data_IF_288668297211
#
_entry.id   IF_288668297211
#
_cell.length_a   1.000
_cell.length_b   1.000
_cell.length_c   1.000
_cell.angle_alpha   90.00
_cell.angle_beta   90.00
_cell.angle_gamma   90.00
#
_symmetry.space_group_name_H-M   'P 1'
#
loop_
_entity.id
_entity.type
_entity.pdbx_description
1 polymer ?
#
# COMPACT_ATOMS: atom_id res chain seq x y z
N UNK A 1 48.61 3.43 41.28
CA UNK A 1 49.61 2.18 41.99
C UNK A 1 48.35 1.42 42.71
N UNK A 2 48.45 -0.04 42.16
CA UNK A 2 48.35 -1.16 43.05
C UNK A 2 47.00 -1.23 43.84
N UNK A 3 46.73 -2.50 44.15
CA UNK A 3 46.45 -3.80 43.73
C UNK A 3 44.96 -4.73 44.01
N UNK A 4 44.91 -5.06 42.99
CA UNK A 4 43.52 -6.32 43.39
C UNK A 4 43.54 -7.04 44.69
N UNK A 5 42.34 -7.77 45.31
CA UNK A 5 41.97 -9.14 45.92
C UNK A 5 40.75 -9.20 45.34
N UNK A 6 40.73 -10.86 44.69
CA UNK A 6 39.55 -11.60 44.57
C UNK A 6 39.55 -12.29 45.81
N UNK A 7 38.07 -12.80 46.33
CA UNK A 7 38.00 -13.68 46.48
C UNK A 7 36.71 -14.03 46.34
N UNK A 8 36.16 -15.58 46.05
CA UNK A 8 34.98 -16.60 45.56
C UNK A 8 34.86 -17.02 47.13
N UNK A 9 33.32 -17.58 47.44
CA UNK A 9 32.86 -18.29 47.70
C UNK A 9 31.45 -18.85 46.98
N UNK A 10 31.60 -20.55 46.98
CA UNK A 10 31.36 -21.17 46.52
C UNK A 10 30.16 -22.14 46.99
N UNK A 11 28.87 -22.41 47.31
CA UNK A 11 28.63 -24.35 46.96
C UNK A 11 27.93 -23.81 48.65
N UNK A 12 26.75 -24.65 48.58
CA UNK A 12 26.23 -26.40 48.13
C UNK A 12 25.08 -27.05 48.10
N UNK A 13 24.45 -27.37 46.89
CA UNK A 13 24.23 -29.00 47.29
C UNK A 13 22.62 -28.72 47.22
N UNK A 14 21.54 -29.90 46.94
CA UNK A 14 22.05 -31.30 45.98
C UNK A 14 20.59 -31.50 45.60
N UNK A 15 20.69 -32.69 44.33
CA UNK A 15 19.65 -33.23 43.81
C UNK A 15 18.74 -33.63 43.72
N UNK A 16 18.12 -33.63 42.88
CA UNK A 16 17.70 -35.47 42.85
C UNK A 16 17.36 -36.02 40.87
N UNK A 17 18.89 -36.61 40.39
CA UNK A 17 18.58 -37.12 39.43
C UNK A 17 17.14 -37.85 39.14
N UNK A 18 16.25 -37.79 38.37
CA UNK A 18 16.01 -39.65 37.56
C UNK A 18 16.01 -39.23 35.69
N UNK A 19 16.52 -40.67 35.99
CA UNK A 19 16.82 -40.84 34.28
C UNK A 19 16.10 -41.94 33.86
N UNK A 20 15.71 -41.08 31.87
CA UNK A 20 15.40 -42.59 31.52
C UNK A 20 15.48 -41.63 30.20
N UNK A 21 15.55 -42.19 28.52
CA UNK A 21 15.50 -41.72 27.34
C UNK A 21 14.41 -43.01 26.72
N UNK A 22 14.31 -43.49 25.56
CA UNK A 22 13.86 -42.19 24.75
C UNK A 22 12.39 -43.09 23.50
N UNK A 23 11.66 -42.00 23.29
CA UNK A 23 10.68 -42.44 21.77
C UNK A 23 9.90 -41.20 21.03
N UNK A 24 10.03 -41.50 20.37
CA UNK A 24 8.84 -40.84 19.29
C UNK A 24 8.48 -39.44 19.14
N UNK A 25 8.37 -39.11 18.54
CA UNK A 25 7.70 -39.00 16.61
C UNK A 25 6.31 -38.63 16.93
N UNK A 26 5.93 -37.49 15.81
CA UNK A 26 4.51 -37.00 15.92
C UNK A 26 3.61 -36.05 16.41
N UNK A 27 3.25 -35.58 15.53
CA UNK A 27 2.12 -34.42 15.51
C UNK A 27 2.06 -32.99 16.55
N UNK A 28 2.55 -31.91 16.55
CA UNK A 28 2.03 -30.58 16.62
C UNK A 28 1.22 -30.13 15.70
N UNK A 29 -0.20 -30.26 15.87
CA UNK A 29 -1.11 -29.63 15.49
C UNK A 29 -1.53 -28.43 15.59
N UNK A 30 -0.80 -27.25 15.25
CA UNK A 30 -1.00 -25.82 15.23
C UNK A 30 -2.70 -25.52 14.57
N UNK A 31 -3.26 -25.17 15.88
CA UNK A 31 -4.83 -24.75 15.92
C UNK A 31 -4.93 -23.54 14.45
N UNK A 32 -5.56 -23.77 13.07
CA UNK A 32 -5.40 -23.76 12.07
C UNK A 32 -6.50 -21.85 12.93
N UNK A 33 -5.90 -20.92 12.34
CA UNK A 33 -6.44 -19.40 12.82
C UNK A 33 -7.30 -18.80 12.26
N UNK A 34 -9.13 -19.55 12.27
CA UNK A 34 -10.16 -19.07 11.49
C UNK A 34 -10.08 -17.41 10.82
N UNK A 35 -9.36 -17.14 9.58
CA UNK A 35 -9.56 -15.99 9.21
C UNK A 35 -10.43 -14.80 8.67
N UNK A 36 -11.97 -16.43 8.80
CA UNK A 36 -13.09 -15.60 8.45
C UNK A 36 -13.48 -14.68 9.21
N UNK A 37 -13.30 -14.13 10.57
CA UNK A 37 -13.70 -12.76 11.09
C UNK A 37 -13.18 -11.34 10.48
N UNK A 38 -11.52 -11.97 10.63
CA UNK A 38 -10.51 -10.51 9.96
C UNK A 38 -11.12 -10.35 8.40
N UNK A 39 -11.44 -11.57 7.70
CA UNK A 39 -12.09 -11.36 6.27
C UNK A 39 -13.27 -10.01 6.50
N UNK A 40 -14.17 -10.43 6.56
CA UNK A 40 -15.65 -9.85 7.64
C UNK A 40 -14.87 -8.16 7.94
N UNK A 41 -13.59 -8.30 8.75
CA UNK A 41 -13.12 -6.79 9.04
C UNK A 41 -12.86 -5.93 8.09
N UNK A 42 -12.03 -6.52 7.28
CA UNK A 42 -11.91 -6.48 5.91
C UNK A 42 -12.89 -5.47 5.12
N UNK A 43 -13.80 -6.63 5.07
CA UNK A 43 -14.89 -6.24 4.25
C UNK A 43 -16.26 -4.85 4.76
N UNK A 44 -16.16 -4.62 6.22
CA UNK A 44 -16.48 -3.74 6.87
C UNK A 44 -15.41 -2.20 6.58
N UNK A 45 -14.23 -2.53 5.85
CA UNK A 45 -13.66 -1.50 5.84
C UNK A 45 -13.62 -0.79 5.04
N UNK A 46 -14.53 -1.38 3.72
CA UNK A 46 -15.13 -0.80 2.82
C UNK A 46 -16.44 -0.39 2.94
N UNK A 47 -16.91 1.57 2.88
CA UNK A 47 -17.97 2.02 3.50
C UNK A 47 -19.16 1.34 2.65
N UNK A 48 -19.36 0.37 2.98
CA UNK A 48 -20.94 0.15 2.90
C UNK A 48 -21.79 1.43 3.75
N UNK A 49 -22.53 1.88 2.92
CA UNK A 49 -23.92 2.67 3.54
C UNK A 49 -23.38 4.10 3.88
N UNK A 50 -23.36 5.37 3.03
CA UNK A 50 -24.27 6.87 2.73
C UNK A 50 -24.97 6.72 1.58
N UNK A 51 -26.64 6.60 1.05
CA UNK A 51 -27.59 7.78 0.77
C UNK A 51 -26.81 6.86 -1.00
N UNK A 52 -27.54 6.46 -1.85
CA UNK A 52 -28.14 6.37 -3.42
C UNK A 52 -28.80 7.80 -3.41
N UNK A 53 -27.82 8.79 -3.74
CA UNK A 53 -28.25 9.55 -4.53
C UNK A 53 -29.05 8.72 -5.99
N UNK A 54 -29.77 8.81 -5.92
CA UNK A 54 -30.38 8.05 -8.24
C UNK A 54 -29.85 9.33 -8.76
N UNK A 55 -28.71 9.62 -8.67
CA UNK A 55 -27.80 10.35 -9.59
C UNK A 55 -27.65 9.27 -10.87
N UNK A 56 -27.62 9.53 -12.15
CA UNK A 56 -27.22 8.65 -13.42
C UNK A 56 -25.68 8.43 -13.19
N UNK A 57 -25.91 6.67 -13.74
CA UNK A 57 -24.56 6.15 -13.99
C UNK A 57 -23.92 6.25 -14.71
N UNK A 58 -23.11 7.35 -14.00
CA UNK A 58 -22.09 7.79 -15.56
C UNK A 58 -20.80 6.55 -15.08
N UNK A 59 -20.53 5.46 -16.41
CA UNK A 59 -19.79 5.10 -16.66
C UNK A 59 -18.37 5.58 -16.62
N UNK A 60 -16.67 5.04 -16.56
CA UNK A 60 -15.96 5.71 -16.74
C UNK A 60 -15.25 5.51 -18.03
N UNK A 61 -15.74 5.79 -19.33
CA UNK A 61 -15.89 5.19 -20.22
C UNK A 61 -14.12 5.85 -21.06
N UNK A 62 -13.90 7.09 -20.74
CA UNK A 62 -13.02 7.77 -21.21
C UNK A 62 -11.59 7.93 -20.18
N UNK A 63 -11.72 7.30 -19.68
CA UNK A 63 -10.72 6.95 -18.39
C UNK A 63 -10.52 5.01 -18.92
N UNK A 64 -11.41 4.28 -19.44
CA UNK A 64 -11.00 3.25 -20.07
C UNK A 64 -10.02 3.30 -21.48
N UNK A 65 -10.79 3.90 -22.12
CA UNK A 65 -9.82 4.61 -23.67
C UNK A 65 -8.47 5.05 -23.02
N UNK A 66 -8.29 5.73 -21.75
CA UNK A 66 -6.46 6.49 -22.12
C UNK A 66 -6.13 5.25 -21.03
N UNK A 67 -6.34 4.32 -20.36
CA UNK A 67 -5.92 3.43 -19.17
C UNK A 67 -5.10 2.65 -19.80
N UNK A 68 -3.70 2.82 -19.58
CA UNK A 68 -2.68 1.99 -20.12
C UNK A 68 -2.12 0.56 -19.48
N UNK A 69 -1.30 -0.26 -20.08
CA UNK A 69 -1.01 -1.57 -19.28
C UNK A 69 0.18 -0.54 -18.52
N UNK A 70 -0.27 -1.26 -17.22
CA UNK A 70 0.85 -0.65 -15.81
C UNK A 70 0.34 0.27 -15.29
N UNK A 71 -0.29 1.51 -15.89
CA UNK A 71 -0.80 2.07 -14.83
C UNK A 71 -1.52 1.71 -13.48
N UNK A 72 -2.01 2.41 -12.62
CA UNK A 72 -2.88 2.17 -11.58
C UNK A 72 -3.91 3.04 -11.40
N UNK A 73 -5.33 2.49 -10.81
CA UNK A 73 -6.13 3.78 -10.30
C UNK A 73 -6.47 3.57 -8.84
N UNK A 74 -6.46 4.67 -8.27
CA UNK A 74 -6.74 5.04 -6.97
C UNK A 74 -8.29 5.88 -6.80
N UNK A 75 -9.02 5.12 -5.97
CA UNK A 75 -10.13 5.68 -5.44
C UNK A 75 -10.59 5.87 -4.32
N UNK A 76 -12.03 6.25 -4.16
CA UNK A 76 -12.64 6.01 -2.35
C UNK A 76 -14.17 6.00 -2.85
N UNK A 77 -14.56 4.54 -1.92
CA UNK A 77 -16.42 4.63 -1.92
C UNK A 77 -16.87 4.02 -3.06
N UNK A 78 -18.12 4.58 -3.75
CA UNK A 78 -18.59 4.19 -4.49
C UNK A 78 -18.43 4.17 -6.12
N UNK A 79 -17.32 4.91 -6.23
CA UNK A 79 -16.57 5.57 -7.74
C UNK A 79 -16.11 4.12 -7.97
N UNK A 80 -15.29 3.47 -6.58
CA UNK A 80 -14.26 2.48 -6.99
C UNK A 80 -15.44 1.53 -7.63
N UNK A 81 -16.49 0.84 -7.72
CA UNK A 81 -17.18 -0.02 -8.12
C UNK A 81 -17.27 -0.14 -9.88
N UNK A 82 -17.59 1.62 -10.13
CA UNK A 82 -17.92 2.43 -11.09
C UNK A 82 -16.44 1.95 -12.17
N UNK A 83 -15.58 2.66 -11.70
CA UNK A 83 -14.59 2.61 -12.58
C UNK A 83 -13.51 1.18 -12.70
N UNK A 84 -13.99 0.35 -11.52
CA UNK A 84 -13.64 -1.47 -11.70
C UNK A 84 -14.60 -2.03 -12.67
N UNK A 85 -15.97 -1.51 -12.89
CA UNK A 85 -16.56 -2.56 -13.76
C UNK A 85 -16.19 -2.04 -15.18
N UNK A 86 -16.36 -0.97 -15.36
CA UNK A 86 -15.63 0.01 -16.77
C UNK A 86 -14.56 -0.47 -17.21
N UNK A 87 -13.31 -0.91 -16.92
CA UNK A 87 -11.92 -0.99 -16.81
C UNK A 87 -11.89 -2.45 -17.13
N UNK A 88 -12.82 -3.41 -16.52
CA UNK A 88 -13.29 -4.89 -16.61
C UNK A 88 -14.06 -4.70 -18.24
N UNK A 89 -15.02 -4.23 -18.12
CA UNK A 89 -15.54 -4.25 -19.55
C UNK A 89 -14.48 -3.76 -20.37
N UNK A 90 -13.92 -3.15 -20.82
CA UNK A 90 -12.80 -2.65 -21.42
C UNK A 90 -11.61 -3.57 -21.64
N UNK A 91 -11.44 -4.48 -20.70
CA UNK A 91 -10.36 -6.14 -20.89
C UNK A 91 -9.57 -5.89 -19.94
N UNK A 92 -9.66 -5.16 -18.68
CA UNK A 92 -8.42 -5.08 -17.83
C UNK A 92 -9.05 -5.62 -16.08
N UNK A 93 -8.40 -6.43 -15.59
CA UNK A 93 -8.68 -7.73 -14.77
C UNK A 93 -7.74 -7.61 -13.71
N UNK A 94 -8.41 -7.54 -12.28
CA UNK A 94 -7.23 -7.81 -10.99
C UNK A 94 -6.91 -9.05 -10.69
N UNK A 95 -7.47 -10.26 -10.91
CA UNK A 95 -7.53 -11.58 -9.71
C UNK A 95 -8.49 -12.90 -10.85
N UNK A 96 -7.86 -13.91 -11.47
CA UNK A 96 -8.66 -15.30 -11.42
C UNK A 96 -9.86 -15.52 -10.48
N UNK A 97 -11.29 -15.32 -11.10
CA UNK A 97 -11.92 -15.99 -10.68
C UNK A 97 -11.68 -17.72 -10.88
N UNK A 98 -11.65 -18.13 -9.40
CA UNK A 98 -11.15 -19.40 -9.81
C UNK A 98 -12.44 -20.03 -9.52
N UNK A 99 -12.46 -21.15 -10.57
CA UNK A 99 -12.53 -22.33 -11.20
C UNK A 99 -13.72 -23.13 -10.21
N UNK A 100 -15.16 -22.55 -10.06
CA UNK A 100 -16.32 -23.42 -9.39
C UNK A 100 -17.09 -23.70 -11.05
N UNK A 101 -16.84 -24.69 -11.73
CA UNK A 101 -17.13 -25.41 -13.07
C UNK A 101 -16.43 -25.16 -13.86
N UNK A 102 -16.56 -26.67 -14.37
CA UNK A 102 -15.85 -27.32 -15.69
C UNK A 102 -16.52 -26.34 -17.07
N UNK A 103 -16.13 -25.39 -17.31
CA UNK A 103 -15.99 -25.29 -18.84
C UNK A 103 -14.28 -25.10 -19.63
N UNK A 104 -14.21 -26.02 -20.46
CA UNK A 104 -12.88 -25.32 -21.33
C UNK A 104 -13.05 -24.15 -21.87
N UNK A 105 -12.77 -23.22 -21.53
CA UNK A 105 -12.81 -21.94 -22.83
C UNK A 105 -11.53 -21.32 -23.20
N UNK A 106 -10.61 -21.36 -23.99
CA UNK A 106 -9.63 -20.64 -24.58
C UNK A 106 -9.19 -19.92 -24.01
N UNK A 107 -8.02 -19.92 -23.02
CA UNK A 107 -7.67 -19.17 -22.06
C UNK A 107 -7.15 -17.75 -22.10
N UNK A 108 -7.40 -16.42 -22.52
CA UNK A 108 -6.98 -15.25 -23.05
C UNK A 108 -5.84 -14.88 -21.84
N UNK A 109 -4.91 -14.33 -22.37
CA UNK A 109 -3.53 -13.94 -21.65
C UNK A 109 -3.99 -13.48 -20.08
N UNK A 110 -2.78 -13.47 -19.30
CA UNK A 110 -2.85 -13.11 -17.78
C UNK A 110 -2.92 -11.64 -17.60
N UNK A 111 -4.02 -11.77 -16.67
CA UNK A 111 -4.64 -10.63 -15.90
C UNK A 111 -3.42 -8.73 -15.97
N UNK A 112 -3.96 -8.11 -15.07
CA UNK A 112 -3.10 -6.53 -15.20
C UNK A 112 -3.43 -6.17 -13.79
N UNK A 113 -2.37 -5.68 -12.78
CA UNK A 113 -2.48 -5.05 -11.97
C UNK A 113 -3.33 -3.96 -12.04
N UNK A 114 -4.32 -3.34 -11.16
CA UNK A 114 -5.06 -2.19 -12.03
C UNK A 114 -5.11 -1.10 -10.29
N UNK A 115 -5.18 -1.96 -9.15
CA UNK A 115 -4.96 -1.09 -8.45
C UNK A 115 -3.47 -1.06 -7.46
N UNK A 116 -3.36 -0.16 -6.99
CA UNK A 116 -2.07 -0.06 -6.08
C UNK A 116 -1.88 -0.68 -4.59
N UNK A 117 -3.24 -1.10 -3.98
CA UNK A 117 -3.45 -2.09 -2.78
C UNK A 117 -2.74 -3.50 -3.25
N UNK A 118 -2.87 -3.97 -4.66
CA UNK A 118 -3.09 -5.53 -5.10
C UNK A 118 -1.75 -5.02 -5.23
N UNK A 119 -0.70 -4.16 -5.90
CA UNK A 119 0.89 -4.20 -5.49
C UNK A 119 1.34 -4.12 -4.17
N UNK A 120 0.63 -3.56 -3.18
CA UNK A 120 1.58 -3.52 -2.03
C UNK A 120 0.99 -4.57 -0.67
N UNK A 121 0.13 -5.39 -0.75
CA UNK A 121 -0.60 -6.04 -0.69
C UNK A 121 0.06 -7.79 -0.97
N UNK A 122 0.42 -7.67 -1.96
CA UNK A 122 1.09 -9.03 -3.07
C UNK A 122 2.73 -8.62 -2.33
N UNK A 123 2.99 -7.42 -1.94
CA UNK A 123 4.82 -7.30 -1.44
C UNK A 123 5.29 -7.87 -0.11
N UNK A 124 4.24 -7.00 0.69
CA UNK A 124 4.18 -7.10 2.04
C UNK A 124 2.53 -7.04 2.89
N UNK A 125 2.66 -7.46 4.03
CA UNK A 125 1.21 -7.99 4.59
C UNK A 125 1.88 -7.71 5.86
N UNK A 126 0.92 -6.66 6.89
CA UNK A 126 1.50 -5.84 8.30
C UNK A 126 1.00 -7.52 9.07
N UNK A 127 0.17 -8.27 8.38
CA UNK A 127 -0.61 -8.90 9.68
C UNK A 127 -0.34 -10.07 9.56
N UNK A 128 0.84 -10.31 8.78
CA UNK A 128 1.32 -12.40 8.48
C UNK A 128 2.95 -12.26 9.35
N UNK A 129 3.46 -11.68 8.52
CA UNK A 129 5.09 -11.35 8.99
C UNK A 129 5.83 -9.71 8.62
N UNK A 130 4.71 -9.11 9.29
CA UNK A 130 5.46 -7.28 8.86
C UNK A 130 6.87 -7.55 8.93
N UNK A 131 8.06 -7.88 9.72
CA UNK A 131 9.47 -7.81 9.76
C UNK A 131 9.95 -8.27 8.85
N UNK A 132 9.45 -9.04 7.02
CA UNK A 132 9.68 -9.48 6.08
C UNK A 132 8.82 -9.22 5.10
N UNK A 133 9.68 -8.62 3.97
CA UNK A 133 8.71 -8.79 2.44
C UNK A 133 8.30 -10.27 1.96
N UNK A 134 7.50 -10.23 0.95
CA UNK A 134 6.81 -11.86 0.44
C UNK A 134 7.95 -11.87 -0.27
N UNK A 135 8.01 -13.32 -0.54
CA UNK A 135 8.84 -14.45 -1.25
C UNK A 135 8.47 -14.11 -3.03
N UNK A 136 9.43 -14.15 -3.50
CA UNK A 136 8.93 -14.02 -5.20
C UNK A 136 8.16 -15.29 -6.04
N UNK A 137 7.63 -16.30 -5.19
CA UNK A 137 6.97 -17.21 -5.16
C UNK A 137 5.59 -16.90 -5.02
N UNK A 138 5.37 -16.25 -3.92
CA UNK A 138 4.03 -15.48 -3.47
C UNK A 138 3.67 -14.17 -4.22
N UNK A 139 4.79 -13.20 -4.61
CA UNK A 139 4.52 -12.59 -5.46
C UNK A 139 4.10 -13.20 -6.64
N UNK A 140 4.71 -13.81 -7.36
CA UNK A 140 4.21 -14.56 -8.44
C UNK A 140 3.03 -14.99 -8.85
N UNK A 141 2.78 -15.62 -7.78
CA UNK A 141 1.20 -16.38 -7.43
C UNK A 141 0.28 -15.25 -7.54
N UNK A 142 0.11 -14.41 -6.43
CA UNK A 142 -0.40 -13.09 -6.39
C UNK A 142 -0.44 -11.76 -7.50
N UNK A 143 0.48 -11.56 -8.36
CA UNK A 143 0.44 -10.63 -9.48
C UNK A 143 1.03 -11.48 -11.00
N UNK A 144 -0.07 -10.64 -11.87
CA UNK A 144 -0.08 -11.34 -13.04
C UNK A 144 1.83 -10.28 -13.39
N UNK A 145 1.85 -9.32 -13.31
CA UNK A 145 3.03 -8.61 -13.49
C UNK A 145 4.10 -8.44 -12.10
N UNK A 146 4.63 -9.95 -12.29
CA UNK A 146 5.04 -10.13 -11.44
C UNK A 146 6.64 -9.25 -11.28
N UNK A 147 7.09 -9.29 -12.41
CA UNK A 147 8.60 -8.48 -12.24
C UNK A 147 7.75 -7.38 -11.34
N UNK A 148 7.41 -6.42 -11.89
CA UNK A 148 7.02 -5.15 -11.39
C UNK A 148 6.71 -4.79 -9.90
N UNK A 149 6.08 -6.67 -8.53
CA UNK A 149 5.93 -6.92 -7.64
C UNK A 149 7.50 -7.09 -6.94
N UNK A 150 8.71 -7.79 -7.87
CA UNK A 150 9.37 -7.93 -7.16
C UNK A 150 10.25 -7.02 -7.50
N UNK A 151 10.09 -6.00 -8.73
CA UNK A 151 11.05 -4.82 -8.40
C UNK A 151 10.79 -3.89 -7.57
N UNK A 152 9.42 -3.90 -7.06
CA UNK A 152 8.87 -3.02 -6.11
C UNK A 152 9.38 -3.14 -4.80
N UNK A 153 9.48 -4.40 -4.64
CA UNK A 153 9.79 -5.48 -3.13
C UNK A 153 10.98 -4.84 -3.10
N UNK A 154 11.92 -4.91 -4.13
CA UNK A 154 13.54 -4.11 -4.27
C UNK A 154 13.82 -2.75 -4.06
N UNK A 155 13.01 -1.79 -4.48
CA UNK A 155 12.58 -0.45 -4.04
C UNK A 155 12.73 -0.50 -2.87
N UNK A 156 11.53 -1.21 -1.76
CA UNK A 156 11.17 -1.03 -1.05
C UNK A 156 12.45 -1.10 0.00
N UNK A 157 12.91 -2.44 0.30
CA UNK A 157 14.02 -2.90 0.62
C UNK A 157 15.28 -2.37 1.06
N UNK A 158 15.76 -1.29 -0.51
CA UNK A 158 16.76 -0.39 -0.24
C UNK A 158 16.33 1.27 -0.61
N UNK A 159 15.21 0.99 0.34
CA UNK A 159 14.29 2.52 0.36
C UNK A 159 14.59 3.37 1.62
N UNK A 160 15.42 4.32 2.23
CA UNK A 160 15.46 4.81 3.53
C UNK A 160 14.48 5.42 4.26
N UNK A 161 13.26 5.86 3.42
CA UNK A 161 11.65 5.89 4.39
C UNK A 161 11.06 5.75 4.16
N UNK A 162 10.98 4.05 3.13
CA UNK A 162 9.49 3.03 3.25
C UNK A 162 10.26 1.82 3.29
N UNK A 163 11.29 1.18 4.56
CA UNK A 163 11.32 0.23 3.69
C UNK A 163 10.98 -0.27 5.92
N UNK A 164 9.26 -0.97 5.36
CA UNK A 164 8.70 -0.91 6.44
C UNK A 164 9.23 -2.21 7.68
N UNK A 165 9.71 -3.03 6.79
CA UNK A 165 10.11 -4.37 7.38
C UNK A 165 11.22 -4.05 8.45
N UNK A 166 12.36 -3.56 7.85
CA UNK A 166 13.04 -2.90 8.52
C UNK A 166 12.96 -1.67 10.12
N UNK A 167 11.30 -1.64 10.43
CA UNK A 167 10.79 -0.74 11.05
C UNK A 167 10.13 -1.87 12.11
N UNK A 168 10.10 -3.17 11.68
CA UNK A 168 9.30 -3.57 12.97
C UNK A 168 10.43 -4.92 13.01
N UNK A 169 10.17 -5.41 14.20
CA UNK A 169 11.23 -6.74 14.92
C UNK A 169 10.58 -8.07 14.36
N UNK A 170 11.22 -9.36 15.06
CA UNK A 170 10.23 -10.00 14.56
C UNK A 170 9.98 -10.73 15.97
N UNK A 171 9.77 -9.94 16.95
CA UNK A 171 8.85 -10.25 18.49
C UNK A 171 7.47 -8.99 18.68
N UNK A 172 7.60 -8.07 17.71
CA UNK A 172 7.17 -7.07 17.96
C UNK A 172 5.45 -7.43 17.38
N UNK A 173 4.73 -7.98 18.04
CA UNK A 173 3.06 -7.13 18.10
C UNK A 173 3.09 -5.55 17.68
N UNK A 174 2.34 -5.90 16.47
CA UNK A 174 1.47 -4.41 15.84
C UNK A 174 0.30 -4.37 16.60
N UNK A 175 0.09 -3.05 17.40
CA UNK A 175 -1.20 -2.47 16.76
C UNK A 175 -1.88 -2.39 15.51
N UNK A 176 -3.10 -2.25 15.59
CA UNK A 176 -4.30 -1.78 14.58
C UNK A 176 -3.34 -0.54 13.91
N UNK A 177 -3.26 0.02 14.68
CA UNK A 177 -2.98 1.60 14.56
C UNK A 177 -1.58 1.95 13.68
N UNK A 178 -0.58 1.15 14.00
CA UNK A 178 0.71 0.56 13.84
C UNK A 178 0.92 0.19 12.23
N UNK A 179 -0.53 -0.94 12.30
CA UNK A 179 -0.45 -1.68 11.27
C UNK A 179 -0.58 -1.00 10.10
N UNK A 180 -1.80 0.31 10.48
CA UNK A 180 -2.45 1.04 9.29
C UNK A 180 -1.50 2.05 9.23
N UNK A 181 -0.44 2.60 10.05
CA UNK A 181 0.42 3.65 9.81
C UNK A 181 1.63 3.25 8.98
N UNK A 182 2.11 2.00 8.90
CA UNK A 182 3.05 1.28 7.68
C UNK A 182 2.04 0.71 6.66
N UNK A 183 1.13 0.53 6.85
CA UNK A 183 0.36 0.25 5.39
C UNK A 183 0.53 1.68 4.15
N UNK A 184 -0.59 2.90 5.09
CA UNK A 184 0.00 4.40 4.64
C UNK A 184 1.30 4.79 4.32
N UNK A 185 2.59 3.69 4.83
CA UNK A 185 3.68 3.92 4.32
C UNK A 185 3.83 3.70 3.06
N UNK A 186 3.49 2.45 3.04
CA UNK A 186 4.08 1.06 1.48
C UNK A 186 2.87 1.65 0.55
N UNK A 187 1.84 2.58 0.87
CA UNK A 187 0.99 2.81 -0.35
C UNK A 187 1.40 4.16 -0.92
N UNK A 188 1.97 5.10 0.16
CA UNK A 188 3.15 5.92 -0.38
C UNK A 188 3.96 5.88 -1.09
N UNK A 189 5.01 4.90 -0.91
CA UNK A 189 5.79 4.44 -1.60
C UNK A 189 5.28 3.83 -2.74
N UNK A 190 4.52 3.14 -3.33
CA UNK A 190 3.64 2.78 -4.40
C UNK A 190 3.36 4.07 -5.60
N UNK A 191 2.91 5.35 -4.95
CA UNK A 191 3.08 6.34 -5.83
C UNK A 191 4.05 6.75 -5.87
N UNK A 192 5.21 6.50 -5.05
CA UNK A 192 6.42 7.25 -5.24
C UNK A 192 7.43 6.49 -6.51
N UNK A 193 7.07 5.05 -6.47
CA UNK A 193 7.88 3.77 -7.40
C UNK A 193 7.52 3.62 -8.46
N UNK A 194 5.80 4.43 -8.93
CA UNK A 194 5.08 4.47 -9.86
C UNK A 194 5.59 5.54 -10.96
N UNK A 195 5.77 6.63 -9.83
CA UNK A 195 5.55 8.24 -10.74
C UNK A 195 7.33 8.33 -11.21
N UNK A 196 7.88 7.79 -9.68
CA UNK A 196 9.32 8.41 -10.17
C UNK A 196 10.45 7.18 -10.65
N UNK A 197 10.10 6.22 -10.20
CA UNK A 197 11.03 5.05 -10.71
C UNK A 197 10.57 4.38 -12.11
N UNK A 198 9.11 4.51 -12.49
CA UNK A 198 8.44 3.73 -13.56
C UNK A 198 8.21 4.83 -14.67
N UNK A 199 7.96 5.96 -13.56
CA UNK A 199 7.54 7.20 -14.93
C UNK A 199 6.06 6.27 -15.86
N UNK A 200 5.28 6.04 -14.97
CA UNK A 200 3.85 5.69 -15.39
C UNK A 200 2.54 6.04 -14.72
N UNK A 201 1.37 6.44 -15.44
CA UNK A 201 0.12 7.14 -15.47
C UNK A 201 -0.38 6.00 -13.75
N UNK A 202 -0.46 7.34 -13.15
CA UNK A 202 -1.89 6.98 -12.25
C UNK A 202 -2.75 7.84 -12.39
N UNK A 203 -4.16 7.53 -12.16
CA UNK A 203 -5.41 7.65 -12.71
C UNK A 203 -6.57 8.08 -10.86
N UNK A 204 -6.20 8.94 -10.64
CA UNK A 204 -7.08 8.83 -9.40
C UNK A 204 -8.63 10.07 -9.57
N UNK A 205 -9.44 8.97 -9.21
CA UNK A 205 -11.09 9.08 -8.73
C UNK A 205 -11.21 10.03 -7.71
N UNK A 206 -11.49 11.40 -7.98
CA UNK A 206 -11.91 12.18 -7.13
C UNK A 206 -13.40 11.96 -6.29
N UNK A 207 -14.34 11.78 -7.62
CA UNK A 207 -15.59 12.05 -6.63
C UNK A 207 -15.89 11.49 -5.14
N UNK A 208 -16.38 12.44 -4.41
CA UNK A 208 -16.71 12.62 -3.26
C UNK A 208 -15.43 12.56 -2.51
N UNK A 209 -14.17 12.68 -2.73
CA UNK A 209 -13.11 13.80 -1.92
C UNK A 209 -13.28 15.04 -2.20
N UNK A 210 -13.32 15.34 -3.75
CA UNK A 210 -13.40 16.50 -4.11
C UNK A 210 -13.70 17.61 -2.90
N UNK A 211 -15.17 17.31 -2.72
CA UNK A 211 -15.94 17.98 -1.79
C UNK A 211 -15.34 18.02 0.03
N UNK A 212 -15.05 17.19 0.40
CA UNK A 212 -14.59 17.59 1.47
C UNK A 212 -12.81 17.51 1.96
N UNK A 213 -11.73 17.72 0.68
CA UNK A 213 -10.60 18.21 0.92
C UNK A 213 -10.09 18.96 1.98
N UNK A 214 -11.18 19.19 3.19
CA UNK A 214 -10.85 20.33 3.95
C UNK A 214 -10.44 18.58 5.13
N UNK A 215 -11.27 17.72 5.12
CA UNK A 215 -11.19 16.94 6.10
C UNK A 215 -9.97 15.72 5.91
N UNK A 216 -9.42 16.00 4.36
CA UNK A 216 -8.83 15.10 3.77
C UNK A 216 -6.75 16.28 3.83
N UNK A 217 -6.90 17.28 4.47
CA UNK A 217 -5.96 18.22 4.78
C UNK A 217 -5.40 18.10 6.28
N UNK A 218 -6.99 18.44 6.47
CA UNK A 218 -7.50 18.08 8.58
C UNK A 218 -6.83 16.84 9.11
N UNK A 219 -7.12 15.62 8.43
CA UNK A 219 -6.81 14.42 8.68
C UNK A 219 -7.90 13.54 9.44
N UNK A 220 -9.32 14.04 9.37
CA UNK A 220 -10.33 13.56 10.05
C UNK A 220 -11.52 13.18 9.53
N UNK A 221 -11.97 12.62 10.22
CA UNK A 221 -13.29 11.18 9.49
C UNK A 221 -12.46 10.47 8.35
N UNK A 222 -12.55 10.55 7.06
CA UNK A 222 -12.33 9.77 5.81
C UNK A 222 -11.36 10.39 5.58
N UNK A 223 -10.91 11.59 6.03
CA UNK A 223 -9.74 12.09 5.90
C UNK A 223 -8.31 11.45 6.89
N UNK A 224 -8.68 10.34 7.24
CA UNK A 224 -7.47 9.32 8.02
C UNK A 224 -7.66 8.36 7.00
N UNK A 225 -8.03 8.25 6.33
CA UNK A 225 -7.80 6.93 4.80
C UNK A 225 -6.77 6.53 4.36
N UNK A 226 -6.25 5.70 3.51
CA UNK A 226 -4.96 5.38 2.80
C UNK A 226 -5.13 6.26 1.63
N UNK A 227 -6.42 6.13 0.75
CA UNK A 227 -6.43 7.38 -0.24
C UNK A 227 -6.19 8.54 0.18
N UNK A 228 -6.40 9.21 1.28
CA UNK A 228 -6.39 10.62 1.69
C UNK A 228 -5.03 10.66 2.18
N UNK A 229 -4.06 9.43 2.39
CA UNK A 229 -2.83 9.56 2.61
C UNK A 229 -1.89 9.64 1.38
N UNK A 230 -2.51 9.42 0.55
CA UNK A 230 -1.67 9.37 -0.55
C UNK A 230 -2.05 10.43 -1.44
N UNK A 231 -3.11 11.59 -1.53
CA UNK A 231 -3.45 12.57 -1.95
C UNK A 231 -3.19 13.62 -1.52
N UNK A 232 -2.84 13.75 -0.44
CA UNK A 232 -1.97 14.63 0.63
C UNK A 232 -0.44 14.26 0.00
N UNK A 233 0.19 12.92 -0.10
CA UNK A 233 1.48 13.17 -0.80
C UNK A 233 1.33 13.78 -2.05
N UNK A 234 0.62 13.58 -2.97
CA UNK A 234 0.58 14.13 -4.12
C UNK A 234 0.31 15.48 -4.27
N UNK A 235 -0.54 16.38 -3.00
CA UNK A 235 -0.31 17.75 -3.07
C UNK A 235 1.19 18.01 -2.56
N UNK A 236 1.79 17.40 -1.89
CA UNK A 236 3.47 17.67 -1.09
C UNK A 236 4.05 17.75 -2.69
N UNK A 237 4.19 17.47 -3.45
CA UNK A 237 4.88 17.11 -4.67
C UNK A 237 4.55 17.38 -6.02
N UNK A 238 2.92 17.89 -6.02
CA UNK A 238 2.75 18.51 -6.97
C UNK A 238 2.96 19.66 -7.86
N UNK A 239 4.19 20.09 -7.27
CA UNK A 239 5.30 21.17 -7.97
C UNK A 239 6.32 19.67 -9.06
N UNK A 240 6.61 18.81 -8.87
CA UNK A 240 7.19 17.91 -9.26
C UNK A 240 7.08 18.01 -10.80
N UNK A 241 7.76 17.76 -11.71
CA UNK A 241 7.60 17.38 -13.10
C UNK A 241 6.58 16.11 -13.66
N UNK A 242 7.50 15.07 -13.00
CA UNK A 242 6.99 13.69 -12.62
C UNK A 242 5.30 13.61 -12.33
N UNK A 243 4.79 14.20 -11.21
CA UNK A 243 3.75 14.61 -10.61
C UNK A 243 2.72 14.88 -11.95
N UNK A 244 2.96 16.13 -12.12
CA UNK A 244 2.43 16.94 -13.50
C UNK A 244 2.26 15.94 -14.88
N UNK A 245 3.10 15.13 -15.52
CA UNK A 245 2.81 14.32 -16.07
C UNK A 245 2.37 13.25 -16.28
N UNK A 246 2.73 12.35 -14.74
CA UNK A 246 2.11 11.27 -14.37
C UNK A 246 0.47 10.68 -13.95
N UNK A 247 0.37 11.79 -13.03
CA UNK A 247 -1.30 11.91 -12.59
C UNK A 247 -2.14 12.44 -13.01
N UNK A 248 -3.14 11.94 -13.11
CA UNK A 248 -4.39 12.26 -13.63
C UNK A 248 -5.90 12.11 -12.85
N UNK A 249 -6.04 13.08 -12.57
CA UNK A 249 -7.80 13.13 -11.78
C UNK A 249 -9.09 13.16 -12.57
N UNK A 250 -10.03 12.24 -11.78
CA UNK A 250 -11.22 11.91 -12.72
C UNK A 250 -12.03 12.29 -12.18
N UNK A 251 -13.04 13.17 -12.33
CA UNK A 251 -14.19 13.40 -11.94
C UNK A 251 -15.23 12.95 -12.91
N UNK A 252 -16.73 11.82 -12.30
CA UNK A 252 -17.23 11.70 -13.50
C UNK A 252 -16.85 11.29 -14.92
N UNK A 253 -15.98 10.88 -15.03
CA UNK A 253 -15.52 9.92 -16.61
C UNK A 253 -14.71 11.22 -17.13
N UNK A 254 -14.86 12.56 -16.41
CA UNK A 254 -13.98 13.74 -16.85
C UNK A 254 -12.42 13.81 -16.62
N UNK A 255 -11.54 13.66 -17.23
CA UNK A 255 -10.02 14.07 -16.89
C UNK A 255 -10.31 15.15 -16.32
N UNK A 256 -9.66 15.96 -15.06
CA UNK A 256 -9.43 17.24 -14.14
C UNK A 256 -8.30 17.77 -14.15
N UNK A 257 -8.10 18.71 -14.54
CA UNK A 257 -6.68 19.34 -14.21
C UNK A 257 -6.28 19.28 -12.97
N UNK A 258 -4.69 19.52 -12.47
CA UNK A 258 -4.12 19.21 -11.22
C UNK A 258 -4.70 20.36 -10.25
N UNK A 259 -4.74 21.83 -11.20
CA UNK A 259 -4.59 23.10 -10.73
C UNK A 259 -6.21 23.22 -10.06
N UNK A 260 -7.17 22.29 -10.59
CA UNK A 260 -8.70 22.27 -10.31
C UNK A 260 -8.58 21.83 -9.21
N UNK A 261 -7.10 20.81 -9.01
CA UNK A 261 -7.69 19.93 -7.12
C UNK A 261 -6.72 20.74 -6.15
N UNK A 262 -5.55 21.27 -6.56
CA UNK A 262 -4.30 21.29 -5.68
C UNK A 262 -5.03 22.75 -5.70
N UNK A 263 -5.45 24.05 -6.44
CA UNK A 263 -5.38 25.38 -6.04
C UNK A 263 -6.60 25.39 -5.14
N UNK A 264 -7.66 24.50 -4.94
CA UNK A 264 -8.56 24.57 -3.71
C UNK A 264 -8.11 25.51 -2.63
N UNK A 265 -9.36 26.05 -2.00
CA UNK A 265 -9.21 26.71 -0.94
C UNK A 265 -9.45 25.75 0.50
N UNK A 266 -9.98 24.65 -0.17
CA UNK A 266 -10.52 23.15 0.84
C UNK A 266 -9.17 22.63 1.28
N UNK A 267 -8.14 22.91 0.82
CA UNK A 267 -6.35 22.30 1.47
C UNK A 267 -6.05 23.11 2.50
N UNK A 268 -6.71 24.18 3.34
CA UNK A 268 -6.66 25.14 3.98
C UNK A 268 -7.53 24.14 5.19
N UNK A 269 -7.69 23.99 5.96
CA UNK A 269 -8.25 23.11 7.77
C UNK A 269 -8.31 24.14 9.25
N UNK A 270 -8.91 23.92 9.84
CA UNK A 270 -8.94 24.09 11.20
C UNK A 270 -10.32 24.73 11.80
N UNK A 271 -10.32 25.18 13.09
CA UNK A 271 -11.79 25.74 13.80
C UNK A 271 -12.19 26.94 12.37
N UNK A 272 -11.41 27.58 11.98
CA UNK A 272 -11.66 28.99 10.88
C UNK A 272 -10.79 28.63 9.42
N UNK A 273 -10.72 27.21 9.68
CA UNK A 273 -10.46 27.20 7.81
C UNK A 273 -9.05 28.23 7.87
N UNK A 274 -8.51 28.55 8.86
CA UNK A 274 -6.56 29.54 8.78
C UNK A 274 -5.59 28.67 8.59
N UNK A 275 -5.93 27.26 8.59
CA UNK A 275 -4.43 26.25 9.01
C UNK A 275 -4.24 25.88 7.44
N UNK A 276 -3.34 26.46 6.40
CA UNK A 276 -3.00 25.28 5.26
C UNK A 276 -2.66 24.59 6.07
N UNK A 277 -2.58 23.49 4.64
CA UNK A 277 -1.61 22.26 4.59
C UNK A 277 -0.26 22.09 3.97
N UNK A 278 0.68 22.22 5.08
CA UNK A 278 1.95 23.20 4.71
C UNK A 278 2.73 21.75 4.19
N UNK A 279 3.38 21.53 2.67
CA UNK A 279 4.51 20.42 2.99
C UNK A 279 5.28 20.60 3.52
N UNK A 280 5.64 19.49 4.01
CA UNK A 280 6.92 19.37 5.27
C UNK A 280 8.17 19.65 4.18
N UNK A 281 9.05 20.88 5.12
CA UNK A 281 9.71 21.67 3.81
C UNK A 281 11.62 20.41 3.67
N UNK A 282 11.29 19.15 3.60
CA UNK A 282 11.97 18.20 3.75
C UNK A 282 12.14 17.12 2.82
N UNK A 283 11.25 16.89 1.79
CA UNK A 283 11.08 16.53 0.66
C UNK A 283 12.20 17.49 -0.82
N UNK A 284 13.46 17.22 -0.08
CA UNK A 284 14.43 17.07 -0.52
C UNK A 284 15.05 15.78 -1.71
N UNK A 285 14.80 16.25 -2.81
CA UNK A 285 15.36 15.37 -4.02
C UNK A 285 16.15 14.06 -3.51
N UNK A 286 15.25 12.51 -4.41
CA UNK A 286 15.91 11.50 -4.59
C UNK A 286 17.61 11.05 -4.42
N UNK A 287 18.24 11.64 -3.19
CA UNK A 287 19.25 10.97 -2.93
C UNK A 287 19.60 9.38 -3.22
N UNK A 288 18.93 8.43 -2.97
CA UNK A 288 18.61 7.30 -3.24
C UNK A 288 18.58 7.07 -4.53
N UNK A 289 18.18 7.88 -5.57
CA UNK A 289 18.13 7.49 -6.83
C UNK A 289 19.53 7.47 -7.57
N UNK A 290 20.44 8.34 -7.30
CA UNK A 290 21.88 8.82 -7.55
C UNK A 290 23.15 7.59 -6.86
N UNK A 291 22.65 7.42 -6.07
CA UNK A 291 23.92 5.91 -5.67
C UNK A 291 24.05 4.91 -6.85
N UNK A 292 24.37 5.00 -8.02
CA UNK A 292 24.88 4.14 -9.05
C UNK A 292 25.75 5.31 -9.29
N UNK A 293 26.78 5.04 -8.97
CA UNK A 293 28.42 6.05 -9.40
C UNK A 293 28.75 5.67 -10.70
N UNK A 294 28.27 6.59 -11.85
CA UNK A 294 29.08 6.34 -13.26
C UNK A 294 30.34 5.34 -13.17
N UNK A 295 30.99 4.67 -14.15
CA UNK A 295 32.36 4.08 -14.03
C UNK A 295 33.09 5.35 -13.80
N UNK A 296 34.22 5.78 -13.58
CA UNK A 296 35.56 6.51 -13.95
C UNK A 296 35.64 5.89 -15.26
N UNK A 297 36.01 6.59 -16.29
CA UNK A 297 36.56 6.68 -17.75
C UNK A 297 38.10 6.29 -17.18
N UNK A 298 38.58 5.41 -17.68
CA UNK A 298 40.04 5.16 -17.37
C UNK A 298 41.24 5.76 -18.59
#
# INVERSE_FOLDING_TARGET
MKTSVVQQYAMRQSSRRSSRQPSERGDESTPAFDLAPVQAALARLSPASQTSHEGEWIPYQQLAEVFQEGGYCLWSGCAEKRALDTLKQAGFSNLDQGSGGTQKREALPPKKILIQNDLTNAVWDPLDKPYVYQSDKRIKKALSDAQRGIAFKTFLSRHARYNVASEVSPSQQLTLEASKALWKKTSKAGLEYQLLVRQKNIHFIVDGIDENLSAVAGKIGHGTSITSSELRWLYRHQKTEQVKQYVRFWKEDREVPHDEIFSQKKWRFGPDYEQMYRPKQSYWHASWLTSARPPRPK
#
